data_IF_234301771890
#
_entry.id   IF_234301771890
#
_cell.length_a   1.000
_cell.length_b   1.000
_cell.length_c   1.000
_cell.angle_alpha   90.00
_cell.angle_beta   90.00
_cell.angle_gamma   90.00
#
_symmetry.space_group_name_H-M   'P 1'
#
loop_
_entity.id
_entity.type
_entity.pdbx_description
1 polymer ?
#
# COMPACT_ATOMS: atom_id res chain seq x y z
N UNK A 1 5.74 -51.34 -74.85
CA UNK A 1 6.24 -52.72 -73.74
C UNK A 1 7.59 -52.71 -73.27
N UNK A 2 8.15 -53.11 -72.08
CA UNK A 2 9.30 -53.00 -71.12
C UNK A 2 10.21 -51.83 -71.50
N UNK A 3 10.89 -51.96 -70.32
CA UNK A 3 12.49 -51.83 -69.17
C UNK A 3 13.23 -51.22 -70.22
N UNK A 4 13.58 -49.82 -69.38
CA UNK A 4 15.06 -50.34 -68.14
C UNK A 4 16.21 -48.93 -69.36
N UNK A 5 16.20 -47.67 -68.15
CA UNK A 5 17.63 -47.49 -67.70
C UNK A 5 18.10 -45.87 -68.25
N UNK A 6 18.25 -45.06 -67.32
CA UNK A 6 19.42 -43.84 -67.33
C UNK A 6 18.78 -43.06 -66.57
N UNK A 7 19.22 -42.58 -65.14
CA UNK A 7 20.49 -42.33 -64.97
C UNK A 7 20.07 -42.00 -63.49
N UNK A 8 20.86 -42.41 -61.99
CA UNK A 8 21.97 -42.47 -61.36
C UNK A 8 21.57 -40.93 -60.00
N UNK A 9 21.80 -41.58 -58.87
CA UNK A 9 22.70 -40.93 -57.80
C UNK A 9 21.60 -39.84 -57.41
N UNK A 10 21.53 -40.22 -55.94
CA UNK A 10 21.36 -39.18 -54.38
C UNK A 10 21.03 -40.30 -53.30
N UNK A 11 21.66 -40.64 -52.64
CA UNK A 11 22.72 -40.48 -51.79
C UNK A 11 21.42 -40.35 -50.41
N UNK A 12 22.08 -40.87 -49.45
CA UNK A 12 21.71 -41.16 -48.33
C UNK A 12 20.58 -40.25 -47.44
N UNK A 13 19.77 -40.68 -46.72
CA UNK A 13 18.87 -40.51 -46.04
C UNK A 13 19.62 -39.49 -44.34
N UNK A 14 19.36 -38.18 -44.28
CA UNK A 14 19.65 -37.18 -43.40
C UNK A 14 18.73 -36.60 -42.73
N UNK A 15 18.43 -37.07 -41.57
CA UNK A 15 17.13 -36.89 -40.30
C UNK A 15 17.07 -35.31 -40.39
N UNK A 16 16.34 -34.98 -40.69
CA UNK A 16 15.36 -33.72 -40.36
C UNK A 16 14.36 -33.70 -39.17
N UNK A 17 14.79 -33.33 -38.12
CA UNK A 17 13.43 -33.26 -37.03
C UNK A 17 13.24 -31.87 -37.12
N UNK A 18 12.37 -31.37 -37.41
CA UNK A 18 11.36 -30.31 -37.67
C UNK A 18 10.73 -30.02 -35.77
N UNK A 19 12.04 -29.70 -35.44
CA UNK A 19 11.45 -29.33 -34.29
C UNK A 19 10.75 -27.71 -34.43
N UNK A 20 10.01 -27.81 -34.69
CA UNK A 20 8.77 -26.62 -34.51
C UNK A 20 8.69 -25.95 -32.93
N UNK A 21 9.98 -25.36 -32.55
CA UNK A 21 9.54 -24.77 -31.49
C UNK A 21 8.42 -23.23 -30.93
N UNK A 22 7.41 -23.98 -30.30
CA UNK A 22 6.50 -22.72 -29.96
C UNK A 22 6.97 -22.54 -28.98
N UNK A 23 7.45 -21.45 -28.77
CA UNK A 23 8.13 -20.38 -27.98
C UNK A 23 6.21 -19.59 -27.22
N UNK A 24 6.27 -20.31 -26.39
CA UNK A 24 4.96 -19.73 -26.10
C UNK A 24 5.36 -18.94 -24.84
N UNK A 25 5.58 -17.51 -25.64
CA UNK A 25 5.78 -16.33 -24.21
C UNK A 25 4.38 -16.41 -23.73
N UNK A 26 4.68 -16.79 -22.49
CA UNK A 26 3.62 -16.97 -20.97
C UNK A 26 4.30 -15.56 -20.79
N UNK A 27 3.23 -14.80 -20.44
CA UNK A 27 2.92 -13.62 -20.63
C UNK A 27 3.09 -14.09 -18.51
N UNK A 28 4.24 -13.27 -17.80
CA UNK A 28 4.86 -13.86 -16.28
C UNK A 28 3.34 -12.94 -16.02
N UNK A 29 2.46 -13.48 -14.89
CA UNK A 29 1.11 -13.14 -14.08
C UNK A 29 1.70 -11.66 -13.74
N UNK A 30 0.61 -10.90 -14.18
CA UNK A 30 0.26 -9.66 -13.35
C UNK A 30 0.94 -9.36 -11.90
N UNK A 31 1.07 -10.06 -11.57
CA UNK A 31 1.35 -10.18 -10.25
C UNK A 31 3.20 -9.88 -10.10
N UNK A 32 3.72 -11.26 -10.80
CA UNK A 32 5.36 -11.20 -10.90
C UNK A 32 5.97 -9.87 -10.89
N UNK A 33 5.16 -9.05 -11.91
CA UNK A 33 5.63 -7.98 -12.63
C UNK A 33 5.59 -6.80 -11.53
N UNK A 34 4.71 -6.69 -10.68
CA UNK A 34 5.09 -5.57 -9.65
C UNK A 34 5.88 -6.03 -8.48
N UNK A 35 5.93 -7.17 -8.40
CA UNK A 35 7.07 -7.37 -7.08
C UNK A 35 8.47 -6.75 -7.22
N UNK A 36 8.80 -6.46 -8.55
CA UNK A 36 10.13 -6.02 -8.79
C UNK A 36 10.25 -4.88 -9.47
N UNK A 37 9.15 -4.02 -9.46
CA UNK A 37 8.93 -3.07 -10.15
C UNK A 37 10.20 -1.76 -10.19
N UNK A 38 10.95 -1.60 -11.61
CA UNK A 38 12.26 -0.57 -11.60
C UNK A 38 12.95 -0.99 -10.12
N UNK A 39 13.56 -2.34 -9.97
CA UNK A 39 14.10 -2.66 -8.48
C UNK A 39 15.60 -2.42 -9.11
N UNK A 40 16.11 -2.55 -10.18
CA UNK A 40 17.35 -2.56 -10.71
C UNK A 40 17.63 -1.05 -11.20
N UNK A 41 16.61 -0.12 -10.98
CA UNK A 41 16.88 1.47 -11.08
C UNK A 41 17.68 1.55 -9.83
N UNK A 42 17.00 0.95 -8.73
CA UNK A 42 18.04 1.40 -7.08
C UNK A 42 18.23 0.12 -6.37
N UNK A 43 20.13 0.22 -6.29
CA UNK A 43 20.39 -1.09 -5.40
C UNK A 43 20.45 -0.45 -3.79
N UNK A 44 19.13 -0.74 -3.26
CA UNK A 44 18.67 -0.51 -1.98
C UNK A 44 19.29 -2.11 -1.20
N UNK A 45 19.85 -1.60 -0.17
CA UNK A 45 20.63 -2.92 0.94
C UNK A 45 19.18 -3.00 1.41
N UNK A 46 18.22 -3.75 1.41
CA UNK A 46 17.18 -3.92 2.21
C UNK A 46 16.99 -5.54 1.32
N UNK A 47 15.95 -6.06 2.32
CA UNK A 47 14.79 -7.60 2.00
C UNK A 47 13.87 -7.27 1.06
N UNK A 48 12.92 -6.65 0.97
CA UNK A 48 12.46 -5.82 0.28
C UNK A 48 11.66 -4.25 0.36
N UNK A 49 11.42 -3.65 -0.26
CA UNK A 49 11.07 -2.45 -0.50
C UNK A 49 9.54 -1.99 -1.34
N UNK A 50 9.27 -0.90 -0.96
CA UNK A 50 8.35 -0.57 -1.99
C UNK A 50 8.02 1.09 -1.51
N UNK A 51 7.62 1.79 -2.59
CA UNK A 51 7.39 2.95 -2.70
C UNK A 51 5.93 3.44 -3.50
N UNK A 52 5.25 4.17 -2.86
CA UNK A 52 3.94 4.48 -3.76
C UNK A 52 3.50 5.56 -3.22
N UNK A 53 2.26 6.23 -4.14
CA UNK A 53 1.86 7.11 -4.02
C UNK A 53 0.38 7.22 -2.95
N UNK A 54 0.22 8.18 -2.46
CA UNK A 54 -0.65 7.60 -1.06
C UNK A 54 -2.24 7.84 -1.10
N UNK A 55 -2.32 8.56 -2.35
CA UNK A 55 -3.52 9.31 -2.97
C UNK A 55 -4.50 7.88 -4.10
N UNK A 56 -3.17 7.52 -4.98
CA UNK A 56 -3.91 6.72 -6.24
C UNK A 56 -3.43 5.16 -5.85
N UNK A 57 -2.21 4.95 -5.25
CA UNK A 57 -2.30 3.75 -4.51
C UNK A 57 -1.01 3.08 -5.68
N UNK A 58 -0.51 4.38 -6.62
CA UNK A 58 0.30 3.83 -8.13
C UNK A 58 1.82 3.56 -7.05
N UNK A 59 2.63 2.24 -7.56
CA UNK A 59 3.51 2.24 -7.72
C UNK A 59 4.84 2.47 -8.41
N UNK A 60 5.49 3.28 -7.40
CA UNK A 60 6.71 4.03 -8.27
C UNK A 60 8.00 3.53 -8.02
N UNK A 61 7.71 2.53 -7.19
CA UNK A 61 9.27 1.48 -6.99
C UNK A 61 8.67 0.10 -6.24
N UNK A 62 9.05 -0.96 -6.60
CA UNK A 62 9.22 -2.46 -5.61
C UNK A 62 10.44 -2.88 -6.29
N UNK A 63 10.61 -3.62 -4.71
CA UNK A 63 11.85 -4.98 -4.28
C UNK A 63 11.06 -5.93 -3.64
N UNK A 64 11.15 -7.08 -4.35
CA UNK A 64 10.63 -8.19 -3.59
C UNK A 64 9.20 -8.15 -2.80
N UNK A 65 8.41 -7.40 -2.89
CA UNK A 65 7.54 -6.74 -2.65
C UNK A 65 5.79 -7.25 -1.98
N UNK A 66 5.81 -8.26 -2.76
CA UNK A 66 4.44 -9.16 -2.67
C UNK A 66 5.16 -10.07 -1.44
N UNK A 67 6.52 -10.52 -1.03
CA UNK A 67 7.27 -11.39 -0.24
C UNK A 67 6.61 -11.35 1.44
N UNK A 68 6.03 -12.18 2.01
CA UNK A 68 5.58 -11.78 3.22
C UNK A 68 7.17 -11.46 3.93
N UNK A 69 7.30 -10.66 5.04
CA UNK A 69 8.51 -10.97 5.87
C UNK A 69 8.29 -10.28 7.09
N UNK A 70 8.69 -10.46 8.36
CA UNK A 70 8.60 -10.27 9.67
C UNK A 70 8.74 -8.50 9.49
N UNK A 71 7.35 -8.13 9.81
CA UNK A 71 7.13 -6.71 10.31
C UNK A 71 7.76 -6.07 11.55
N UNK A 72 7.36 -6.72 12.69
CA UNK A 72 8.07 -6.49 13.95
C UNK A 72 7.04 -4.81 14.47
N UNK A 73 7.39 -4.24 15.06
CA UNK A 73 6.47 -3.06 15.29
C UNK A 73 5.42 -2.45 14.55
N UNK A 74 5.64 -2.53 13.38
CA UNK A 74 5.14 -1.88 12.10
C UNK A 74 4.00 -2.67 12.07
N UNK A 75 3.51 -4.00 12.87
CA UNK A 75 2.01 -4.44 13.44
C UNK A 75 1.29 -3.25 14.25
N UNK A 76 1.82 -2.17 15.35
CA UNK A 76 0.84 -1.08 15.68
C UNK A 76 0.01 -0.27 15.09
N UNK A 77 0.70 -0.18 13.70
CA UNK A 77 -0.30 0.36 12.79
C UNK A 77 -1.43 -0.20 12.85
N UNK A 78 -1.52 -1.64 12.95
CA UNK A 78 -2.95 -2.22 12.19
C UNK A 78 -3.81 -1.94 13.78
N UNK A 79 -3.00 -1.91 14.80
CA UNK A 79 -3.75 -1.91 16.60
C UNK A 79 -4.32 -0.43 16.41
N UNK A 80 -3.19 0.61 15.93
CA UNK A 80 -3.83 1.78 16.09
C UNK A 80 -4.50 2.17 15.40
N UNK A 81 -5.18 1.96 13.70
CA UNK A 81 -6.47 1.58 13.00
C UNK A 81 -7.20 1.56 14.07
N UNK A 82 -7.28 -0.18 14.26
CA UNK A 82 -8.68 -0.66 15.42
C UNK A 82 -9.01 0.12 16.19
N UNK A 83 -7.59 1.12 16.84
CA UNK A 83 -8.48 1.82 17.74
C UNK A 83 -9.14 3.10 17.30
N UNK A 84 -8.53 3.28 16.17
CA UNK A 84 -8.78 4.92 15.54
C UNK A 84 -10.86 4.44 15.38
N UNK A 85 -10.63 3.25 14.68
CA UNK A 85 -11.82 2.91 14.54
C UNK A 85 -13.10 2.67 15.45
N UNK A 86 -12.28 1.95 16.58
CA UNK A 86 -13.56 2.27 17.44
C UNK A 86 -13.62 3.31 18.16
N UNK A 87 -12.93 4.04 18.15
CA UNK A 87 -13.10 6.47 19.01
C UNK A 87 -14.03 6.65 17.90
N UNK A 88 -13.93 6.43 16.36
CA UNK A 88 -14.68 6.42 15.23
C UNK A 88 -16.14 6.19 15.37
N UNK A 89 -15.95 4.91 16.07
CA UNK A 89 -18.09 4.21 16.40
C UNK A 89 -18.34 4.71 17.68
N UNK A 90 -17.53 5.31 18.31
CA UNK A 90 -18.04 5.63 19.79
C UNK A 90 -17.84 4.59 21.02
N UNK A 91 -17.25 3.82 20.48
CA UNK A 91 -16.73 2.39 21.56
C UNK A 91 -16.29 2.72 22.62
N UNK A 92 -14.87 3.69 22.24
CA UNK A 92 -14.17 4.22 22.91
C UNK A 92 -13.98 5.82 22.35
N UNK A 93 -13.43 6.09 23.92
CA UNK A 93 -12.75 8.03 23.73
C UNK A 93 -11.18 8.07 24.20
N UNK A 94 -11.07 9.13 23.32
CA UNK A 94 -9.97 9.88 24.14
C UNK A 94 -9.43 9.62 25.46
N UNK A 95 -10.34 9.65 26.51
CA UNK A 95 -10.64 10.10 27.70
C UNK A 95 -10.35 8.68 28.10
N UNK A 96 -11.59 7.55 27.62
CA UNK A 96 -11.61 6.37 28.16
C UNK A 96 -10.06 6.05 28.97
N UNK A 97 -10.35 4.69 29.83
CA UNK A 97 -9.20 4.66 30.75
C UNK A 97 -9.20 3.00 30.35
N UNK A 98 -7.69 2.16 30.23
CA UNK A 98 -7.91 0.83 30.35
C UNK A 98 -6.79 0.04 31.15
N UNK A 99 -6.74 -0.50 32.12
CA UNK A 99 -5.77 -1.01 32.67
C UNK A 99 -4.98 -2.32 32.13
N UNK A 100 -3.63 -2.42 32.21
CA UNK A 100 -3.30 -3.33 31.55
C UNK A 100 -3.01 -4.79 32.67
N UNK A 101 -3.20 -5.95 32.15
CA UNK A 101 -3.18 -6.72 33.20
C UNK A 101 -1.62 -7.08 33.95
N UNK A 102 -1.59 -8.22 34.78
CA UNK A 102 -0.11 -8.32 35.43
C UNK A 102 1.08 -8.51 34.19
N UNK A 103 0.14 -9.23 33.31
CA UNK A 103 1.04 -9.86 32.03
C UNK A 103 1.98 -8.87 30.95
N UNK A 104 1.03 -8.07 30.74
CA UNK A 104 1.43 -6.82 30.24
C UNK A 104 2.25 -5.60 30.61
N UNK A 105 1.60 -5.45 31.65
CA UNK A 105 2.56 -4.58 32.86
C UNK A 105 4.02 -5.22 32.87
N UNK A 106 4.66 -6.69 33.10
CA UNK A 106 5.64 -7.27 33.02
C UNK A 106 6.13 -6.93 31.90
N UNK A 107 5.93 -6.83 30.48
CA UNK A 107 6.19 -6.77 28.81
C UNK A 107 6.60 -5.36 29.29
N UNK A 108 5.69 -4.68 29.78
CA UNK A 108 6.09 -3.28 29.50
C UNK A 108 6.92 -2.60 30.49
N UNK A 109 7.38 -3.61 31.32
CA UNK A 109 8.71 -3.54 32.30
C UNK A 109 10.00 -3.86 31.87
N UNK A 110 9.68 -4.82 30.92
CA UNK A 110 10.80 -5.32 30.14
C UNK A 110 11.48 -4.06 29.52
N UNK A 111 13.13 -3.76 30.18
CA UNK A 111 13.91 -2.65 29.12
C UNK A 111 14.75 -3.11 28.08
N UNK A 112 14.77 -4.20 27.62
CA UNK A 112 15.13 -5.16 26.32
C UNK A 112 13.93 -4.43 25.16
N UNK A 113 12.91 -4.01 25.85
CA UNK A 113 11.85 -3.88 24.78
C UNK A 113 11.28 -2.62 24.79
N UNK A 114 11.04 -1.83 23.58
CA UNK A 114 10.68 -0.38 23.21
C UNK A 114 8.91 -0.49 24.34
N UNK A 115 9.05 0.60 25.25
CA UNK A 115 8.25 0.73 26.34
C UNK A 115 7.90 1.98 27.24
N UNK A 116 6.78 2.43 27.70
CA UNK A 116 6.83 3.12 28.60
C UNK A 116 6.82 2.44 29.80
N UNK A 117 7.11 2.71 31.01
CA UNK A 117 6.89 2.08 32.37
C UNK A 117 4.72 2.20 32.64
N UNK A 118 4.41 0.45 32.54
CA UNK A 118 2.79 0.35 32.92
C UNK A 118 2.96 -0.41 34.33
N UNK A 119 2.16 -0.42 34.75
CA UNK A 119 1.24 -0.77 36.03
C UNK A 119 0.05 -1.12 36.13
N UNK A 120 -0.01 -2.54 36.86
CA UNK A 120 -1.13 -3.31 36.64
C UNK A 120 -2.75 -2.69 37.52
N UNK A 121 -2.12 -1.87 38.29
CA UNK A 121 -3.43 -1.04 39.03
C UNK A 121 -3.83 0.27 38.52
N UNK A 122 -2.85 0.72 37.75
CA UNK A 122 -2.71 2.15 37.16
C UNK A 122 -4.02 2.09 36.05
N UNK A 123 -4.80 2.78 35.82
CA UNK A 123 -6.02 3.10 34.69
C UNK A 123 -5.13 3.72 33.67
N UNK A 124 -4.75 4.18 32.32
CA UNK A 124 -4.42 4.94 31.35
C UNK A 124 -5.03 5.44 30.55
N UNK A 125 -5.51 6.92 30.09
CA UNK A 125 -6.25 7.05 29.20
C UNK A 125 -5.63 6.17 27.59
N UNK A 126 -6.81 6.14 26.67
CA UNK A 126 -6.53 5.51 25.39
C UNK A 126 -5.85 6.77 24.51
N UNK A 127 -5.74 7.90 24.90
CA UNK A 127 -4.51 8.97 24.64
C UNK A 127 -3.17 8.93 24.74
N UNK A 128 -2.73 8.63 26.08
CA UNK A 128 -1.61 8.32 26.50
C UNK A 128 -1.03 6.76 26.20
N UNK A 129 -1.87 5.86 26.09
CA UNK A 129 -1.69 4.48 25.30
C UNK A 129 -1.50 4.74 23.86
N UNK A 130 -2.06 5.32 22.72
CA UNK A 130 -1.90 5.46 21.86
C UNK A 130 -0.41 6.54 21.45
N UNK A 131 -0.41 7.66 22.32
CA UNK A 131 0.69 8.18 21.85
C UNK A 131 2.22 7.60 22.44
N UNK A 132 2.08 6.57 23.57
CA UNK A 132 2.77 5.42 23.82
C UNK A 132 2.93 4.48 22.71
N UNK A 133 2.36 4.16 22.08
CA UNK A 133 2.39 3.35 21.04
C UNK A 133 3.04 3.76 19.56
N UNK A 134 2.80 4.84 19.57
CA UNK A 134 3.46 5.36 17.74
C UNK A 134 4.41 6.65 18.16
N UNK A 135 5.15 7.34 19.29
CA UNK A 135 6.22 7.60 19.80
C UNK A 135 7.32 6.72 20.04
N UNK A 136 7.31 6.16 21.21
CA UNK A 136 7.73 5.35 21.89
C UNK A 136 8.09 3.81 21.60
N UNK A 137 7.03 3.04 20.54
CA UNK A 137 6.77 2.11 20.15
C UNK A 137 6.22 1.24 21.06
N UNK A 138 5.60 1.59 22.22
CA UNK A 138 5.48 1.15 23.41
C UNK A 138 4.68 -0.52 23.52
N UNK A 139 5.40 -1.36 23.75
CA UNK A 139 4.85 -2.86 23.11
C UNK A 139 3.41 -3.08 24.41
N UNK A 140 3.83 -2.58 25.63
CA UNK A 140 2.38 -2.69 26.82
C UNK A 140 1.34 -1.74 26.37
N UNK A 141 2.21 -0.60 25.62
CA UNK A 141 0.58 0.34 25.24
C UNK A 141 -0.08 -0.15 24.55
N UNK A 142 0.55 -0.88 23.54
CA UNK A 142 -0.46 -1.67 22.45
C UNK A 142 -0.84 -2.67 22.66
N UNK A 143 -0.64 -3.56 23.49
CA UNK A 143 -1.48 -4.65 24.07
C UNK A 143 -2.64 -4.01 25.02
N UNK A 144 -2.18 -3.09 25.66
CA UNK A 144 -3.48 -2.74 26.84
C UNK A 144 -4.40 -2.21 25.57
N UNK A 145 -4.10 -1.40 24.35
CA UNK A 145 -5.34 -0.81 23.56
C UNK A 145 -5.64 -1.94 22.97
N UNK A 146 -5.23 -3.31 22.61
CA UNK A 146 -5.71 -4.12 22.18
C UNK A 146 -6.74 -5.03 23.27
N UNK A 147 -6.67 -5.13 24.49
CA UNK A 147 -7.36 -5.33 25.10
C UNK A 147 -8.55 -4.20 25.46
N UNK A 148 -8.39 -3.21 25.20
CA UNK A 148 -9.55 -2.08 25.52
C UNK A 148 -10.44 -2.51 24.30
N UNK A 149 -10.06 -2.57 23.16
CA UNK A 149 -10.55 -2.65 21.78
C UNK A 149 -11.56 -4.34 21.87
N UNK A 150 -11.45 -5.40 22.70
CA UNK A 150 -12.00 -6.53 22.34
C UNK A 150 -11.84 -7.82 23.31
N UNK A 151 -11.43 -6.75 24.75
CA UNK A 151 -11.62 -7.46 25.64
C UNK A 151 -10.09 -8.44 26.18
N UNK A 152 -9.72 -8.88 24.92
CA UNK A 152 -8.45 -9.89 25.34
C UNK A 152 -7.53 -9.45 23.68
N UNK A 153 -6.44 -10.32 23.61
CA UNK A 153 -5.44 -10.41 22.48
C UNK A 153 -5.78 -11.43 21.32
N UNK A 154 -6.37 -12.50 21.90
CA UNK A 154 -6.99 -13.40 20.82
C UNK A 154 -8.13 -12.93 20.15
N UNK A 155 -8.80 -12.33 21.29
CA UNK A 155 -9.88 -11.43 20.33
C UNK A 155 -9.75 -10.28 19.38
N UNK A 156 -8.51 -9.78 19.54
CA UNK A 156 -7.62 -8.30 19.20
C UNK A 156 -7.48 -9.12 17.69
N UNK A 157 -6.55 -9.91 17.49
CA UNK A 157 -6.34 -10.34 16.50
C UNK A 157 -6.75 -11.20 15.29
N UNK A 158 -7.89 -11.65 15.96
CA UNK A 158 -9.43 -12.16 14.83
C UNK A 158 -9.74 -10.92 14.61
N UNK A 159 -9.97 -10.02 14.83
CA UNK A 159 -10.26 -8.33 14.39
C UNK A 159 -9.25 -7.97 13.72
N UNK A 160 -7.82 -8.16 13.65
CA UNK A 160 -6.51 -7.46 12.85
C UNK A 160 -6.86 -8.76 11.37
N UNK A 161 -6.63 -9.95 11.55
CA UNK A 161 -7.05 -10.94 10.18
C UNK A 161 -8.20 -10.44 9.56
N UNK A 162 -9.32 -10.22 10.02
CA UNK A 162 -10.63 -9.86 9.75
C UNK A 162 -10.68 -8.78 9.07
N UNK A 163 -9.74 -7.44 9.21
CA UNK A 163 -9.55 -5.86 8.75
C UNK A 163 -8.43 -6.26 7.34
N UNK A 164 -7.51 -7.05 7.87
CA UNK A 164 -6.52 -7.55 6.46
C UNK A 164 -7.21 -8.24 5.21
N UNK A 165 -7.68 -8.99 5.78
CA UNK A 165 -8.75 -9.55 4.69
C UNK A 165 -9.58 -8.62 4.17
N UNK A 166 -10.38 -8.15 4.52
CA UNK A 166 -11.54 -7.05 3.91
C UNK A 166 -10.87 -5.86 3.29
N UNK A 167 -9.13 -5.70 3.09
CA UNK A 167 -8.50 -5.05 2.40
C UNK A 167 -7.71 -5.87 1.28
N UNK A 168 -8.40 -6.91 1.32
CA UNK A 168 -7.30 -7.88 0.39
C UNK A 168 -5.99 -8.45 0.68
N UNK A 169 -5.39 -7.96 1.84
CA UNK A 169 -4.21 -8.91 2.60
C UNK A 169 -4.91 -10.12 3.12
N UNK A 170 -4.25 -11.83 2.35
CA UNK A 170 -4.99 -12.56 2.46
C UNK A 170 -3.83 -13.74 3.23
N UNK A 171 -2.24 -12.64 3.05
CA UNK A 171 -1.55 -14.21 3.71
C UNK A 171 -0.26 -13.75 4.57
N UNK A 172 -0.95 -12.45 5.27
CA UNK A 172 -0.52 -11.75 6.27
C UNK A 172 -0.36 -13.19 7.88
N UNK A 173 0.39 -13.07 8.50
CA UNK A 173 0.39 -13.80 9.22
C UNK A 173 0.27 -12.99 11.09
N UNK A 174 -0.23 -13.09 12.02
CA UNK A 174 -1.06 -12.07 13.15
C UNK A 174 -1.08 -12.92 13.68
N UNK A 175 -0.19 -12.78 14.87
CA UNK A 175 -0.34 -13.57 16.09
C UNK A 175 -0.46 -12.71 17.98
N UNK A 176 -0.01 -11.53 17.48
CA UNK A 176 0.39 -10.54 18.25
C UNK A 176 -0.26 -8.76 17.92
N UNK A 177 -0.53 -8.04 18.96
CA UNK A 177 -0.72 -6.32 18.65
C UNK A 177 0.47 -5.83 18.67
N UNK A 178 1.91 -6.07 18.95
CA UNK A 178 2.79 -5.47 19.06
C UNK A 178 3.45 -5.86 18.38
N UNK A 179 4.10 -6.91 17.78
CA UNK A 179 4.69 -7.33 16.75
C UNK A 179 6.48 -8.42 17.45
N UNK A 180 6.26 -8.30 19.11
CA UNK A 180 7.18 -8.95 19.41
C UNK A 180 7.07 -10.65 18.48
N UNK A 181 8.61 -11.45 18.96
CA UNK A 181 8.25 -12.78 18.84
C UNK A 181 7.12 -13.25 20.12
N UNK A 182 6.65 -14.43 19.54
CA UNK A 182 5.28 -14.99 20.37
C UNK A 182 6.10 -15.41 22.11
N UNK A 183 7.12 -15.63 21.67
CA UNK A 183 7.54 -16.85 23.17
C UNK A 183 8.15 -15.21 24.07
N UNK A 184 8.29 -14.00 23.61
CA UNK A 184 9.23 -12.64 24.61
C UNK A 184 7.14 -11.82 25.06
N UNK A 185 6.08 -12.40 24.39
CA UNK A 185 5.30 -12.03 25.52
C UNK A 185 4.53 -12.87 26.78
N UNK A 186 5.26 -14.11 27.27
CA UNK A 186 5.28 -14.70 28.21
C UNK A 186 3.73 -15.45 28.02
N UNK A 187 2.74 -14.95 29.16
CA UNK A 187 1.44 -15.26 29.30
C UNK A 187 0.65 -14.58 28.53
N UNK A 188 0.84 -13.86 28.02
CA UNK A 188 0.17 -12.76 27.09
C UNK A 188 0.35 -13.43 25.32
N UNK A 189 1.39 -14.68 25.47
CA UNK A 189 1.51 -14.94 24.30
C UNK A 189 0.04 -15.26 23.48
N UNK A 190 0.17 -15.63 22.01
CA UNK A 190 -1.02 -16.41 21.07
C UNK A 190 -0.97 -17.59 21.29
N UNK A 191 -1.52 -18.39 21.63
CA UNK A 191 -2.01 -20.17 22.05
C UNK A 191 -1.52 -20.71 20.60
N UNK A 192 -1.11 -22.05 20.94
CA UNK A 192 -0.96 -22.83 19.89
C UNK A 192 -0.30 -22.74 18.95
N UNK A 193 1.29 -21.89 18.92
CA UNK A 193 2.07 -21.67 17.96
C UNK A 193 3.36 -21.56 18.58
N UNK A 194 4.14 -21.41 17.88
CA UNK A 194 5.89 -21.58 18.32
C UNK A 194 6.43 -20.62 18.94
N UNK A 195 7.17 -20.29 19.20
CA UNK A 195 7.99 -19.40 20.98
C UNK A 195 8.46 -18.52 19.77
N UNK A 196 8.88 -18.64 18.69
CA UNK A 196 9.82 -17.84 17.67
C UNK A 196 8.76 -17.11 16.57
N UNK A 197 7.62 -17.31 16.22
CA UNK A 197 7.04 -17.15 15.39
C UNK A 197 7.24 -15.26 16.06
N UNK A 198 6.37 -14.61 14.49
CA UNK A 198 6.63 -13.47 14.35
C UNK A 198 5.70 -12.79 13.39
N UNK A 199 5.05 -11.63 13.58
CA UNK A 199 4.31 -10.97 12.73
C UNK A 199 4.55 -11.30 11.18
N UNK A 200 4.11 -11.47 10.30
CA UNK A 200 4.83 -10.97 8.61
C UNK A 200 3.53 -10.46 7.81
N UNK A 201 3.83 -9.27 7.50
CA UNK A 201 2.96 -8.96 5.93
C UNK A 201 4.47 -8.60 4.62
N UNK A 202 3.92 -8.36 3.58
CA UNK A 202 4.64 -8.14 2.49
C UNK A 202 5.02 -6.59 2.52
N UNK A 203 6.26 -6.02 1.85
CA UNK A 203 5.60 -4.47 1.90
C UNK A 203 4.65 -3.72 1.12
N UNK A 204 4.10 -4.78 -0.12
CA UNK A 204 2.78 -4.13 -0.92
C UNK A 204 1.46 -4.47 0.80
N UNK A 205 1.56 -5.22 1.29
CA UNK A 205 0.59 -5.23 2.11
C UNK A 205 0.67 -4.35 3.27
N UNK A 206 1.71 -3.59 3.55
CA UNK A 206 2.02 -2.59 5.02
C UNK A 206 2.19 -1.36 4.21
N UNK A 207 2.42 -1.31 2.82
CA UNK A 207 1.62 0.13 2.09
C UNK A 207 0.15 0.04 2.44
N UNK A 208 -0.39 -0.94 1.75
CA UNK A 208 -1.86 -1.01 1.99
C UNK A 208 -2.63 -0.51 3.53
N UNK A 209 -1.50 -0.86 3.98
CA UNK A 209 -2.25 -0.69 5.40
C UNK A 209 -1.33 1.32 5.91
N UNK A 210 -0.49 1.08 5.47
CA UNK A 210 -0.37 2.70 6.09
C UNK A 210 -1.27 3.81 4.65
N UNK A 211 -1.77 3.28 3.63
CA UNK A 211 -2.53 3.62 2.75
C UNK A 211 -3.95 4.18 3.27
N UNK A 212 -4.74 3.16 3.60
CA UNK A 212 -5.88 2.64 4.47
C UNK A 212 -5.22 3.70 5.79
N UNK A 213 -4.79 3.78 6.80
CA UNK A 213 -4.56 4.60 7.88
C UNK A 213 -4.37 6.22 7.61
N UNK A 214 -3.86 6.47 6.59
CA UNK A 214 -3.47 7.93 6.12
C UNK A 214 -4.90 8.24 5.56
N UNK A 215 -5.45 7.36 4.76
CA UNK A 215 -6.68 7.91 4.45
C UNK A 215 -7.95 7.99 5.13
N UNK A 216 -8.16 7.42 5.93
CA UNK A 216 -9.14 7.03 7.18
C UNK A 216 -8.88 7.94 8.86
N UNK A 217 -8.01 7.84 8.56
CA UNK A 217 -7.34 8.96 10.03
C UNK A 217 -6.00 9.54 9.71
N UNK A 218 -6.44 10.43 8.91
CA UNK A 218 -4.81 11.79 8.36
C UNK A 218 -4.21 12.02 9.76
N UNK A 219 -4.96 12.03 11.47
CA UNK A 219 -4.90 13.10 12.03
C UNK A 219 -3.63 12.45 13.00
N UNK A 220 -3.71 11.24 12.50
CA UNK A 220 -2.38 9.99 13.32
C UNK A 220 -0.81 10.68 12.57
N UNK A 221 -0.62 11.43 11.79
CA UNK A 221 -0.17 12.13 11.55
C UNK A 221 0.86 13.28 12.96
N UNK A 222 -0.17 13.61 13.47
CA UNK A 222 0.14 14.53 14.65
C UNK A 222 0.89 14.32 15.48
N UNK A 223 0.58 12.76 15.70
CA UNK A 223 0.95 11.90 16.75
C UNK A 223 2.31 11.40 16.38
N UNK A 224 2.68 10.80 14.76
CA UNK A 224 3.65 10.22 14.79
C UNK A 224 4.49 11.30 14.31
N UNK A 225 4.54 12.66 13.89
CA UNK A 225 5.31 13.78 14.16
C UNK A 225 5.73 14.18 15.07
N UNK A 226 5.29 13.96 16.05
CA UNK A 226 5.94 14.10 17.55
C UNK A 226 7.43 13.40 18.11
N UNK A 227 8.68 14.29 17.78
CA UNK A 227 10.30 13.99 18.17
C UNK A 227 10.25 13.42 19.82
N UNK A 228 9.34 14.10 20.68
CA UNK A 228 9.52 13.46 21.96
C UNK A 228 8.43 14.24 22.88
N UNK A 229 7.97 13.62 23.38
CA UNK A 229 6.96 13.69 25.01
C UNK A 229 7.28 12.83 25.76
N UNK A 230 6.60 14.02 27.07
CA UNK A 230 6.56 12.89 28.52
C UNK A 230 5.34 12.33 28.86
N UNK A 231 5.41 11.00 29.06
CA UNK A 231 5.12 9.78 29.49
C UNK A 231 4.72 9.56 30.90
N UNK A 232 3.43 9.76 31.59
CA UNK A 232 3.36 9.88 32.63
C UNK A 232 2.25 8.46 33.45
N UNK A 233 2.97 7.82 34.25
CA UNK A 233 2.58 6.68 35.11
C UNK A 233 2.35 7.02 36.84
N UNK A 234 1.61 7.46 37.32
CA UNK A 234 0.76 7.72 38.30
C UNK A 234 2.25 8.91 38.95
N UNK A 235 2.86 8.70 39.46
CA UNK A 235 3.98 9.82 40.07
C UNK A 235 5.08 9.62 39.39
N UNK A 236 5.20 8.88 38.53
CA UNK A 236 6.54 8.53 37.63
C UNK A 236 6.32 9.23 36.43
N UNK A 237 7.36 9.91 36.25
CA UNK A 237 7.13 10.65 34.48
C UNK A 237 8.39 9.75 33.29
N UNK A 238 8.07 9.42 32.56
CA UNK A 238 9.34 8.74 31.58
C UNK A 238 9.28 9.35 30.54
N UNK A 239 10.21 9.78 29.57
CA UNK A 239 10.66 10.22 28.60
C UNK A 239 10.14 9.59 27.37
N UNK A 240 9.70 9.81 26.68
CA UNK A 240 9.39 9.23 25.12
C UNK A 240 9.63 10.01 24.04
N UNK A 241 10.88 9.27 23.25
CA UNK A 241 11.66 9.50 21.88
C UNK A 241 11.23 9.07 20.74
N UNK A 242 11.00 9.32 19.64
CA UNK A 242 10.88 9.12 18.91
C UNK A 242 11.27 8.37 17.61
N UNK A 243 11.40 6.72 17.43
CA UNK A 243 12.28 6.35 16.90
C UNK A 243 11.84 6.21 15.52
N UNK A 244 11.64 7.30 15.14
CA UNK A 244 11.16 7.90 13.53
C UNK A 244 12.70 8.62 13.42
N UNK A 245 14.02 8.28 13.55
CA UNK A 245 14.82 9.59 13.07
C UNK A 245 15.19 10.63 11.92
N UNK A 246 13.82 10.34 11.41
CA UNK A 246 13.59 11.22 9.87
C UNK A 246 12.82 12.39 10.03
N UNK A 247 12.34 12.54 11.38
CA UNK A 247 12.00 13.39 12.06
C UNK A 247 12.59 14.87 12.06
N UNK A 248 12.19 16.31 11.48
CA UNK A 248 12.72 16.99 12.01
C UNK A 248 13.18 17.47 13.23
N UNK A 249 14.53 17.62 13.67
CA UNK A 249 14.78 17.31 15.05
C UNK A 249 16.04 16.40 15.31
N UNK A 250 15.82 15.54 14.33
CA UNK A 250 16.38 13.88 14.47
C UNK A 250 17.83 13.70 14.06
N UNK A 251 18.56 12.93 14.18
CA UNK A 251 19.52 12.44 13.70
C UNK A 251 19.64 11.92 12.17
N UNK A 252 18.37 11.56 11.71
CA UNK A 252 18.41 11.10 10.36
C UNK A 252 17.40 12.06 9.44
N UNK A 253 17.47 13.13 9.79
CA UNK A 253 16.75 14.57 9.39
C UNK A 253 17.03 14.94 7.90
N UNK A 254 16.60 14.60 7.11
CA UNK A 254 17.13 15.38 5.52
C UNK A 254 15.94 16.44 5.61
N UNK A 255 16.24 17.81 5.58
CA UNK A 255 15.74 18.87 4.79
C UNK A 255 14.75 19.13 3.87
N UNK A 256 15.15 18.58 2.81
CA UNK A 256 14.19 18.38 1.42
C UNK A 256 13.63 16.59 1.54
N UNK A 257 13.02 15.86 2.49
CA UNK A 257 12.43 15.15 2.30
C UNK A 257 12.02 15.64 3.86
N UNK A 258 10.59 15.95 4.26
CA UNK A 258 10.15 16.86 5.87
C UNK A 258 9.37 15.49 6.03
N UNK A 259 9.88 14.13 6.36
CA UNK A 259 9.27 12.85 7.16
C UNK A 259 8.28 13.19 8.03
N UNK A 260 7.15 12.94 8.39
CA UNK A 260 6.59 12.94 9.45
C UNK A 260 5.44 11.74 10.05
N UNK A 261 5.85 10.54 9.52
CA UNK A 261 5.98 9.43 9.98
C UNK A 261 6.04 8.52 8.85
N UNK A 262 6.00 7.05 9.03
CA UNK A 262 4.73 6.56 9.77
C UNK A 262 5.70 5.58 11.48
N UNK A 263 6.36 4.80 11.28
CA UNK A 263 6.49 3.98 12.51
C UNK A 263 8.00 2.67 12.28
N UNK A 264 8.62 2.36 12.88
CA UNK A 264 10.03 1.43 12.84
C UNK A 264 9.32 0.89 13.45
N UNK A 265 10.19 -0.67 12.91
CA UNK A 265 10.31 -2.09 13.73
C UNK A 265 11.56 -2.32 13.51
N UNK A 266 12.18 -3.62 14.48
CA UNK A 266 12.79 -4.63 14.47
C UNK A 266 12.45 -5.37 15.51
N UNK A 267 13.02 -6.86 15.20
CA UNK A 267 13.45 -7.97 15.76
C UNK A 267 14.29 -8.59 15.25
N UNK A 268 15.51 -9.42 15.74
CA UNK A 268 16.68 -9.99 14.94
C UNK A 268 16.25 -10.70 13.37
N UNK A 269 15.13 -10.76 13.50
CA UNK A 269 14.02 -11.80 12.58
C UNK A 269 13.79 -10.81 11.51
N UNK A 270 13.49 -10.09 11.80
CA UNK A 270 13.10 -8.61 10.56
C UNK A 270 14.51 -7.60 10.42
N UNK A 271 15.01 -7.66 11.02
CA UNK A 271 16.46 -6.77 10.64
C UNK A 271 15.51 -5.01 11.35
N UNK A 272 16.28 -4.04 10.47
CA UNK A 272 15.30 -2.71 10.91
C UNK A 272 14.60 -2.37 9.43
N UNK A 273 13.35 -2.39 9.51
CA UNK A 273 12.19 -2.14 9.00
C UNK A 273 11.63 -0.46 9.29
N UNK A 274 11.04 0.17 8.46
CA UNK A 274 10.24 1.53 8.42
C UNK A 274 9.24 1.53 7.56
N UNK A 275 8.32 1.80 7.78
CA UNK A 275 7.03 2.56 6.88
C UNK A 275 7.17 4.12 7.36
N UNK A 276 7.60 4.61 6.10
CA UNK A 276 7.85 6.27 5.99
C UNK A 276 6.81 7.08 5.42
N UNK A 277 6.31 8.18 5.34
CA UNK A 277 6.07 9.01 4.43
C UNK A 277 6.60 10.38 4.50
N UNK A 278 6.07 10.82 3.48
CA UNK A 278 6.81 12.75 2.95
C UNK A 278 6.21 13.16 2.22
N UNK A 279 4.98 14.11 2.18
CA UNK A 279 4.43 15.24 1.14
C UNK A 279 5.45 15.96 0.87
N UNK A 280 5.59 16.17 -0.48
CA UNK A 280 6.45 17.22 -1.06
C UNK A 280 5.74 17.90 -2.42
N UNK A 281 5.66 19.06 -2.38
CA UNK A 281 5.15 19.91 -3.93
C UNK A 281 3.36 19.20 -3.85
N UNK A 282 3.04 19.06 -2.90
CA UNK A 282 1.48 18.50 -2.61
C UNK A 282 1.00 17.59 -2.58
N UNK A 283 2.34 15.99 -2.92
CA UNK A 283 1.81 14.91 -3.21
C UNK A 283 2.18 14.52 -2.12
N UNK A 284 1.66 13.25 -1.66
CA UNK A 284 1.85 12.03 -0.45
C UNK A 284 2.85 11.25 -1.15
N UNK A 285 4.06 10.27 -0.36
CA UNK A 285 4.68 9.25 -0.96
C UNK A 285 4.66 8.53 0.42
N UNK A 286 4.28 7.18 0.13
CA UNK A 286 4.34 6.55 1.26
C UNK A 286 5.75 5.25 1.03
N UNK A 287 6.71 4.77 2.04
CA UNK A 287 7.84 3.81 1.91
C UNK A 287 7.74 3.41 2.65
N UNK A 288 7.70 1.45 2.07
CA UNK A 288 8.49 0.79 3.06
C UNK A 288 9.26 -0.26 2.94
N UNK A 289 10.53 0.10 3.54
CA UNK A 289 11.72 -0.88 3.75
C UNK A 289 11.21 -1.85 4.54
N UNK A 290 11.93 -3.78 4.35
CA UNK A 290 12.25 -4.81 5.07
C UNK A 290 13.08 -5.13 5.35
N UNK A 291 13.90 -5.51 6.17
CA UNK A 291 14.55 -5.90 6.63
C UNK A 291 16.56 -5.06 6.01
N UNK A 292 16.26 -4.07 6.73
CA UNK A 292 17.68 -3.62 6.36
C UNK A 292 18.57 -4.25 7.64
N UNK A 293 19.98 -3.25 7.25
CA UNK A 293 20.66 -3.72 7.92
C UNK A 293 20.89 -3.61 9.47
N UNK A 294 20.63 -4.15 10.63
CA UNK A 294 20.90 -3.43 11.95
C UNK A 294 21.95 -4.14 12.90
N UNK A 295 23.00 -3.62 12.70
CA UNK A 295 24.24 -3.63 14.19
C UNK A 295 24.24 -3.52 15.05
N UNK A 296 23.47 -2.29 15.37
CA UNK A 296 23.12 -2.32 16.92
C UNK A 296 21.77 -1.41 16.79
N UNK A 297 21.17 -0.55 18.26
CA UNK A 297 19.81 0.05 18.20
C UNK A 297 20.34 2.02 17.04
N UNK A 298 21.42 2.02 17.53
CA UNK A 298 21.72 3.15 16.57
C UNK A 298 22.26 3.50 15.07
N UNK A 299 22.02 1.92 14.56
CA UNK A 299 22.11 1.87 13.10
C UNK A 299 21.45 2.67 12.39
N UNK A 300 21.73 3.69 11.56
CA UNK A 300 20.35 4.41 10.75
C UNK A 300 19.88 3.72 9.37
N UNK A 301 21.08 2.57 9.39
CA UNK A 301 20.73 1.87 7.61
C UNK A 301 19.13 2.25 7.21
N UNK A 302 17.97 1.77 7.85
CA UNK A 302 16.95 1.83 7.39
C UNK A 302 16.27 3.41 6.68
N UNK A 303 16.88 4.25 7.71
CA UNK A 303 15.94 5.39 7.14
C UNK A 303 17.11 6.16 6.06
N UNK A 304 18.64 5.43 5.87
CA UNK A 304 19.56 5.74 5.03
C UNK A 304 18.75 4.80 3.40
N UNK A 305 18.16 4.09 3.40
CA UNK A 305 17.77 3.19 2.40
C UNK A 305 16.20 4.06 2.17
N UNK A 306 15.57 4.33 3.16
CA UNK A 306 14.63 5.36 3.02
C UNK A 306 14.82 6.14 2.39
N UNK A 307 15.42 6.88 2.52
CA UNK A 307 16.17 8.31 2.01
C UNK A 307 16.56 8.36 0.69
N UNK A 308 17.17 7.36 -0.04
CA UNK A 308 17.75 6.85 -0.96
C UNK A 308 16.36 6.60 -2.12
N UNK A 309 15.12 5.96 -1.47
CA UNK A 309 14.07 5.04 -2.08
C UNK A 309 13.07 7.02 -2.61
N UNK A 310 12.92 7.81 -1.51
CA UNK A 310 12.35 8.74 -1.34
C UNK A 310 12.86 9.71 -2.49
N UNK A 311 14.38 10.42 -2.54
CA UNK A 311 14.86 10.86 -3.10
C UNK A 311 14.83 10.50 -4.70
N UNK A 312 14.94 8.88 -4.96
CA UNK A 312 14.70 8.32 -6.29
C UNK A 312 13.54 8.28 -7.18
N UNK A 313 12.16 8.51 -6.09
CA UNK A 313 10.82 9.08 -6.90
C UNK A 313 10.61 10.53 -6.97
N UNK A 314 11.16 11.39 -6.28
CA UNK A 314 10.74 12.22 -6.53
C UNK A 314 12.65 13.10 -7.65
N UNK A 315 13.62 12.41 -7.89
CA UNK A 315 13.82 12.71 -8.54
C UNK A 315 13.97 12.02 -10.46
N UNK A 316 13.56 11.20 -10.11
CA UNK A 316 12.74 10.30 -11.37
C UNK A 316 11.51 10.16 -11.86
N UNK A 317 10.31 10.64 -11.46
CA UNK A 317 8.92 10.68 -11.32
C UNK A 317 8.90 12.63 -11.29
N UNK A 318 7.67 13.14 -12.36
CA UNK A 318 6.70 13.95 -12.03
C UNK A 318 5.08 13.63 -12.38
N UNK A 319 4.43 14.65 -10.66
CA UNK A 319 3.30 14.27 -10.89
C UNK A 319 2.66 15.19 -12.13
N UNK A 320 1.50 14.57 -12.38
CA UNK A 320 0.44 15.13 -13.33
C UNK A 320 -0.87 15.04 -12.51
N UNK A 321 -0.89 16.24 -12.44
CA UNK A 321 -2.78 16.35 -11.63
C UNK A 321 -3.66 16.63 -13.08
N UNK A 322 -4.38 15.92 -13.09
CA UNK A 322 -5.68 15.81 -13.48
C UNK A 322 -6.93 16.00 -13.12
N UNK A 323 -7.15 17.33 -12.95
CA UNK A 323 -8.32 17.89 -12.50
C UNK A 323 -10.10 17.39 -12.78
N UNK A 324 -10.79 17.30 -11.69
CA UNK A 324 -11.88 17.25 -12.22
C UNK A 324 -12.68 18.10 -13.35
N UNK A 325 -13.38 17.53 -14.06
CA UNK A 325 -13.90 18.12 -15.63
C UNK A 325 -13.21 18.94 -16.50
N UNK A 326 -11.79 17.99 -16.20
CA UNK A 326 -10.81 18.71 -17.52
C UNK A 326 -11.17 17.52 -18.54
N UNK A 327 -11.12 17.67 -19.88
CA UNK A 327 -11.45 16.95 -21.04
C UNK A 327 -10.02 16.80 -21.30
N UNK A 328 -10.22 15.62 -22.20
CA UNK A 328 -8.28 14.65 -22.27
C UNK A 328 -8.46 14.45 -23.83
N UNK A 329 -7.52 14.95 -24.52
CA UNK A 329 -7.23 14.63 -25.88
C UNK A 329 -7.43 13.47 -26.26
N UNK A 330 -7.39 13.02 -27.52
CA UNK A 330 -7.96 11.99 -27.62
C UNK A 330 -8.91 10.94 -27.18
N UNK A 331 -9.39 10.97 -25.73
CA UNK A 331 -10.68 10.44 -24.86
C UNK A 331 -11.41 11.48 -24.38
N UNK A 332 -11.96 12.61 -25.22
CA UNK A 332 -12.97 13.27 -24.95
C UNK A 332 -14.44 12.82 -25.28
N UNK A 333 -14.42 11.73 -26.29
CA UNK A 333 -16.21 11.42 -26.52
C UNK A 333 -16.01 9.86 -26.31
N UNK A 334 -17.52 9.77 -25.85
CA UNK A 334 -17.79 7.67 -26.18
C UNK A 334 -18.84 7.96 -27.36
N UNK A 335 -19.00 6.98 -28.20
CA UNK A 335 -19.97 6.67 -29.00
C UNK A 335 -21.26 6.41 -28.48
N UNK A 336 -22.69 6.76 -28.69
CA UNK A 336 -23.83 6.27 -28.28
C UNK A 336 -24.74 5.77 -29.60
N UNK A 337 -24.36 4.61 -30.07
CA UNK A 337 -24.89 4.59 -31.83
C UNK A 337 -26.79 4.70 -31.27
N UNK A 338 -27.53 4.38 -30.61
CA UNK A 338 -28.93 4.49 -30.37
C UNK A 338 -29.70 5.85 -29.68
N UNK A 339 -28.28 6.81 -29.42
CA UNK A 339 -28.68 8.02 -28.82
C UNK A 339 -29.53 8.85 -30.05
N UNK A 340 -29.82 10.18 -29.08
CA UNK A 340 -30.43 11.37 -30.42
C UNK A 340 -29.24 11.65 -30.95
N UNK A 341 -27.96 11.76 -30.47
CA UNK A 341 -26.79 12.14 -30.79
C UNK A 341 -25.95 10.92 -30.83
N UNK A 342 -25.02 10.61 -31.90
CA UNK A 342 -24.17 9.59 -32.06
C UNK A 342 -23.45 9.38 -31.21
N UNK A 343 -23.11 10.26 -30.38
CA UNK A 343 -21.74 10.40 -29.46
C UNK A 343 -22.16 11.47 -28.52
N UNK A 344 -21.43 11.33 -27.22
CA UNK A 344 -21.61 12.22 -26.16
C UNK A 344 -20.12 12.46 -25.50
N UNK A 345 -19.53 13.56 -25.48
CA UNK A 345 -18.58 14.32 -24.70
C UNK A 345 -18.38 13.68 -23.37
N UNK A 346 -17.38 13.77 -23.08
CA UNK A 346 -16.58 12.78 -21.38
C UNK A 346 -15.79 13.85 -20.95
N UNK A 347 -15.67 14.32 -19.58
CA UNK A 347 -15.27 14.65 -18.89
C UNK A 347 -14.47 13.97 -17.90
N UNK A 348 -13.32 13.95 -16.87
CA UNK A 348 -12.85 13.52 -15.41
C UNK A 348 -13.51 13.93 -15.01
N UNK A 349 -14.77 12.53 -13.95
CA UNK A 349 -15.32 12.68 -12.75
C UNK A 349 -15.10 13.15 -11.80
N UNK A 350 -13.38 12.87 -11.49
CA UNK A 350 -12.90 13.31 -10.40
C UNK A 350 -11.26 13.78 -10.62
N UNK A 351 -10.77 14.40 -9.74
CA UNK A 351 -9.44 15.15 -9.68
C UNK A 351 -8.45 13.83 -9.50
N UNK A 352 -7.56 13.55 -10.36
CA UNK A 352 -6.03 12.43 -10.22
C UNK A 352 -5.03 12.59 -10.19
N UNK A 353 -4.46 12.33 -9.35
CA UNK A 353 -2.42 12.38 -9.94
C UNK A 353 -2.23 11.09 -10.31
N UNK A 354 -1.31 11.35 -11.32
CA UNK A 354 -0.89 10.39 -12.57
C UNK A 354 0.81 10.36 -12.14
N UNK A 355 1.94 9.55 -11.66
CA UNK A 355 3.41 9.88 -11.59
C UNK A 355 4.14 9.67 -12.92
N UNK A 356 4.35 9.92 -13.74
CA UNK A 356 5.23 9.23 -15.21
C UNK A 356 6.38 9.49 -14.52
N UNK A 357 7.55 9.06 -14.86
CA UNK A 357 8.55 9.35 -14.96
C UNK A 357 9.29 9.59 -16.43
N UNK A 358 10.44 10.46 -15.62
CA UNK A 358 10.86 11.83 -16.60
C UNK A 358 11.00 11.31 -18.02
N UNK A 359 10.62 12.40 -18.46
CA UNK A 359 10.81 12.18 -20.04
C UNK A 359 9.62 11.18 -20.80
N UNK A 360 8.74 10.66 -20.10
CA UNK A 360 7.60 9.90 -20.78
C UNK A 360 6.77 10.39 -20.49
N UNK A 361 5.87 10.25 -21.53
CA UNK A 361 4.71 11.38 -22.42
C UNK A 361 3.47 10.08 -21.86
N UNK A 362 2.72 10.83 -21.08
CA UNK A 362 1.45 10.08 -20.26
C UNK A 362 0.26 9.85 -21.57
N UNK A 363 -0.06 8.64 -21.49
CA UNK A 363 -1.29 8.20 -22.53
C UNK A 363 -2.48 8.09 -21.88
N UNK A 364 -3.46 8.50 -22.37
CA UNK A 364 -4.78 8.11 -21.83
C UNK A 364 -5.84 6.90 -23.24
N UNK A 365 -6.58 6.81 -22.29
CA UNK A 365 -7.39 5.43 -23.07
C UNK A 365 -8.75 5.55 -22.33
N UNK A 366 -10.18 5.31 -23.11
CA UNK A 366 -11.64 4.83 -22.38
C UNK A 366 -11.45 3.66 -22.43
N UNK A 367 -11.96 3.07 -20.75
CA UNK A 367 -12.51 1.70 -20.70
C UNK A 367 -13.35 1.08 -21.94
N UNK A 368 -14.17 1.92 -22.69
CA UNK A 368 -15.60 1.95 -23.20
C UNK A 368 -15.01 3.10 -24.62
N UNK A 369 -15.38 2.51 -25.90
CA UNK A 369 -15.52 3.53 -26.66
C UNK A 369 -17.14 3.87 -27.10
N UNK A 370 -17.82 2.71 -26.85
CA UNK A 370 -19.52 3.02 -26.86
C UNK A 370 -20.35 2.43 -25.76
N UNK A 371 -21.11 3.38 -25.14
CA UNK A 371 -22.43 3.58 -24.25
C UNK A 371 -24.02 3.37 -24.91
N UNK A 372 -24.96 2.76 -24.11
CA UNK A 372 -26.18 3.09 -24.90
C UNK A 372 -26.89 3.80 -24.31
N UNK A 373 -27.66 4.37 -24.99
CA UNK A 373 -28.78 5.69 -24.60
C UNK A 373 -29.71 4.98 -23.22
N UNK A 374 -30.77 5.89 -23.01
CA UNK A 374 -30.11 7.12 -22.25
C UNK A 374 -28.66 7.07 -21.27
N UNK A 375 -28.25 8.13 -21.82
CA UNK A 375 -26.78 8.89 -21.07
C UNK A 375 -27.16 10.40 -19.95
N UNK A 376 -27.11 10.03 -19.21
CA UNK A 376 -27.77 11.28 -17.87
C UNK A 376 -26.30 12.23 -17.69
N UNK A 377 -26.51 13.66 -17.73
CA UNK A 377 -25.23 14.51 -17.62
C UNK A 377 -24.40 14.21 -16.23
N UNK A 378 -23.30 14.19 -16.32
CA UNK A 378 -22.52 13.16 -14.49
C UNK A 378 -22.55 12.03 -14.55
N UNK A 379 -23.66 11.05 -15.49
CA UNK A 379 -23.46 9.55 -15.15
C UNK A 379 -22.36 9.72 -15.35
N UNK A 380 -21.67 8.30 -14.78
CA UNK A 380 -20.33 7.31 -14.99
C UNK A 380 -20.45 6.40 -16.42
N UNK A 381 -19.95 7.19 -17.69
CA UNK A 381 -20.58 6.14 -18.71
C UNK A 381 -19.04 5.44 -18.98
N UNK A 382 -18.01 5.23 -18.89
CA UNK A 382 -16.61 4.78 -18.83
C UNK A 382 -15.69 5.00 -17.76
N UNK A 383 -14.57 4.44 -18.05
CA UNK A 383 -12.94 5.24 -16.78
C UNK A 383 -12.20 5.26 -17.57
N UNK A 384 -11.47 6.20 -17.08
CA UNK A 384 -9.98 7.07 -18.20
C UNK A 384 -9.20 5.64 -17.51
N UNK A 385 -8.08 5.05 -18.15
CA UNK A 385 -6.94 4.08 -18.18
C UNK A 385 -6.00 5.24 -18.30
N UNK A 386 -4.91 4.82 -17.52
CA UNK A 386 -3.65 5.56 -17.63
C UNK A 386 -2.41 4.67 -18.07
N UNK A 387 -1.87 5.04 -18.72
CA UNK A 387 -0.04 4.63 -19.35
C UNK A 387 0.53 5.88 -19.47
N UNK A 388 1.95 5.28 -19.53
CA UNK A 388 3.00 5.96 -19.72
C UNK A 388 4.55 5.54 -21.27
N UNK A 389 4.34 6.27 -22.16
CA UNK A 389 5.32 5.50 -22.96
C UNK A 389 6.19 5.17 -22.20
N UNK A 390 6.97 5.26 -20.70
CA UNK A 390 7.83 3.70 -20.03
C UNK A 390 6.93 3.03 -19.79
N UNK A 391 5.87 2.64 -20.09
CA UNK A 391 5.20 1.12 -20.07
C UNK A 391 3.74 1.37 -18.97
N UNK A 392 3.43 0.11 -18.11
CA UNK A 392 2.21 -0.09 -17.22
C UNK A 392 2.32 0.97 -15.87
N UNK A 393 1.84 1.72 -15.78
CA UNK A 393 1.55 1.88 -14.45
C UNK A 393 1.27 0.86 -12.74
N UNK A 394 1.63 0.28 -12.90
CA UNK A 394 0.98 -0.76 -11.80
C UNK A 394 0.05 -0.11 -10.50
N UNK A 395 -0.59 -0.40 -9.69
CA UNK A 395 -0.68 0.07 -8.41
C UNK A 395 -1.15 -1.28 -7.46
N UNK A 396 -1.63 -0.68 -5.98
CA UNK A 396 -1.57 -1.81 -4.73
C UNK A 396 -3.11 -2.42 -4.88
N UNK A 397 -3.92 -2.28 -6.00
CA UNK A 397 -5.39 -2.72 -6.72
C UNK A 397 -4.62 -3.40 -7.16
N UNK A 398 -3.67 -4.22 -8.00
CA UNK A 398 -2.75 -4.87 -9.35
C UNK A 398 -3.76 -4.27 -9.97
N UNK A 399 -4.17 -3.37 -10.28
CA UNK A 399 -4.94 -2.99 -11.38
C UNK A 399 -4.13 -1.41 -11.81
N UNK A 400 -4.06 -1.19 -13.34
CA UNK A 400 -3.93 0.39 -13.49
C UNK A 400 -4.55 1.52 -12.89
N UNK A 401 -4.02 2.29 -12.55
CA UNK A 401 -4.70 3.72 -12.11
C UNK A 401 -5.75 4.11 -12.80
N UNK A 402 -7.04 4.20 -12.70
CA UNK A 402 -8.23 4.59 -13.57
C UNK A 402 -8.55 5.63 -13.00
N UNK A 403 -9.81 6.76 -13.71
CA UNK A 403 -10.67 7.74 -13.38
C UNK A 403 -11.95 7.90 -14.14
N UNK A 404 -13.16 8.28 -13.46
CA UNK A 404 -14.33 7.94 -14.14
C UNK A 404 -14.62 9.07 -15.21
N UNK A 405 -15.00 8.35 -16.28
CA UNK A 405 -15.31 9.30 -17.40
C UNK A 405 -16.81 9.80 -17.39
N UNK A 406 -17.00 11.27 -17.05
CA UNK A 406 -18.69 10.96 -17.01
C UNK A 406 -19.03 12.26 -18.38
N UNK A 407 -20.36 11.63 -18.14
CA UNK A 407 -20.94 12.44 -19.68
C UNK A 407 -21.67 14.12 -19.22
N UNK A 408 -21.12 14.96 -20.43
CA UNK A 408 -21.27 16.60 -20.45
C UNK A 408 -22.66 16.86 -19.99
N UNK A 409 -23.73 15.83 -20.56
CA UNK A 409 -24.72 16.15 -21.37
C UNK A 409 -25.61 15.12 -21.53
N UNK A 410 -27.13 15.50 -20.98
CA UNK A 410 -28.03 14.32 -21.15
C UNK A 410 -27.94 13.99 -22.83
N UNK A 411 -28.01 12.81 -23.09
CA UNK A 411 -28.33 12.06 -24.83
C UNK A 411 -29.24 10.69 -24.50
N UNK A 412 -30.84 11.23 -24.60
CA UNK A 412 -32.36 10.62 -24.55
C UNK A 412 -31.38 9.57 -26.23
N UNK A 413 -32.35 8.63 -25.66
CA UNK A 413 -32.57 7.55 -27.14
C UNK A 413 -33.25 8.27 -27.75
N UNK A 414 -32.69 8.40 -29.18
CA UNK A 414 -33.58 8.54 -30.82
C UNK A 414 -34.78 7.77 -30.80
N UNK A 415 -35.55 8.28 -30.97
CA UNK A 415 -37.05 8.00 -32.28
C UNK A 415 -36.67 6.54 -32.64
N UNK A 416 -37.57 5.48 -32.60
CA UNK A 416 -37.44 4.11 -33.47
C UNK A 416 -37.50 4.04 -34.58
N UNK A 417 -37.48 4.68 -35.47
CA UNK A 417 -37.26 4.69 -36.73
C UNK A 417 -35.84 5.32 -36.99
N UNK A 418 -35.10 5.82 -36.48
CA UNK A 418 -33.76 6.48 -36.31
C UNK A 418 -33.16 5.39 -35.81
N UNK A 419 -33.39 4.29 -34.77
CA UNK A 419 -32.51 3.21 -34.15
C UNK A 419 -32.82 2.36 -35.76
N UNK A 420 -34.06 2.34 -36.02
CA UNK A 420 -34.05 0.79 -36.96
C UNK A 420 -33.24 0.99 -38.11
N UNK A 421 -33.32 2.65 -38.90
CA UNK A 421 -32.43 3.12 -39.73
C UNK A 421 -31.06 2.61 -39.45
N UNK A 422 -30.52 3.07 -38.25
CA UNK A 422 -29.39 3.17 -38.42
C UNK A 422 -29.01 1.46 -38.04
N UNK A 423 -29.43 0.82 -37.38
CA UNK A 423 -29.28 -0.33 -37.43
C UNK A 423 -29.13 -1.56 -38.78
N UNK A 424 -29.48 -1.47 -40.05
CA UNK A 424 -29.73 -1.48 -41.06
C UNK A 424 -28.73 -0.82 -41.98
N UNK A 425 -27.88 0.43 -41.47
CA UNK A 425 -27.90 0.85 -42.32
C UNK A 425 -26.13 1.51 -41.42
N UNK A 426 -25.86 1.53 -40.46
CA UNK A 426 -25.15 1.87 -39.85
C UNK A 426 -25.15 3.72 -39.21
N UNK A 427 -24.94 3.87 -38.26
CA UNK A 427 -24.88 4.77 -37.72
C UNK A 427 -23.67 6.19 -38.58
N UNK A 428 -23.66 6.99 -39.59
CA UNK A 428 -23.22 7.80 -39.97
C UNK A 428 -23.26 9.02 -38.85
#
# INVERSE_FOLDING_TARGET
>A
MLKKIKKALLSLAASGLLLTGISTWQAAPVAAATANYQQQDLNLDVKAAIAVDADSGQILYAKNATTPRQIASMTKLVTVYLTLQAIKQGKLSWTSTAKPTAAIAKISQNTEYSNVPLTSGHAYTIKELYRATLIESANGAALTLAQAVSGDQVTFIKKMRKLLTSWGIKDAKIYNACGLANGSLGSAAYPGVGKDVENEMSATDMAIVCQKLLKDFPEVLQTTSITSATFSSGSTQSQMTNWNWMLKGLSSYYSDLPVDGLKTGTTDKAGACFAGTVKKNGHRIITVVLGAKHANSQDPSRFVQTAKLMHYVYQNYTAITLKKGSSISGANTVKVPEGKETSSKVVLGKTVTIWAKQGSKLQTSLSKTAVSAPVKKGSKVASYKFSATSGKLPSLSGKTVTAPAVATQDNQEANFFVRLWRSIFGSK
#
